data_IF_942220813946
#
_entry.id   IF_942220813946
#
_cell.length_a   1.000
_cell.length_b   1.000
_cell.length_c   1.000
_cell.angle_alpha   90.00
_cell.angle_beta   90.00
_cell.angle_gamma   90.00
#
_symmetry.space_group_name_H-M   'P 1'
#
loop_
_entity.id
_entity.type
_entity.pdbx_description
1 polymer ?
#
# COMPACT_ATOMS: atom_id res chain seq x y z
N UNK A 1 8.60 -0.76 -12.04
CA UNK A 1 8.34 -0.04 -10.28
C UNK A 1 6.58 0.19 -10.54
N UNK A 2 5.66 -0.70 -9.06
CA UNK A 2 4.23 -0.59 -9.43
C UNK A 2 3.53 0.80 -8.90
N UNK A 3 4.37 1.85 -8.24
CA UNK A 3 4.00 2.98 -7.82
C UNK A 3 3.61 4.02 -9.30
N UNK A 4 4.16 4.00 -9.98
CA UNK A 4 4.25 4.96 -11.07
C UNK A 4 3.02 4.61 -11.79
N UNK A 5 3.04 3.10 -12.19
CA UNK A 5 2.04 2.41 -12.83
C UNK A 5 0.58 2.81 -12.38
N UNK A 6 0.30 2.89 -11.04
CA UNK A 6 -0.60 3.20 -10.38
C UNK A 6 -1.34 4.95 -10.72
N UNK A 7 -0.48 5.71 -11.25
CA UNK A 7 -0.92 7.17 -11.55
C UNK A 7 -1.84 6.48 -12.76
N UNK A 8 -2.98 7.44 -13.01
CA UNK A 8 -4.54 7.57 -13.73
C UNK A 8 -5.15 6.44 -13.37
N UNK A 9 -5.14 5.79 -12.68
CA UNK A 9 -5.48 4.22 -12.27
C UNK A 9 -6.77 4.96 -11.08
N UNK A 10 -7.90 4.54 -11.69
CA UNK A 10 -9.77 4.28 -10.66
C UNK A 10 -9.09 3.58 -9.58
N UNK A 11 -9.17 4.06 -8.08
CA UNK A 11 -9.40 3.67 -7.09
C UNK A 11 -11.07 2.99 -6.93
N UNK A 12 -11.96 1.99 -6.52
CA UNK A 12 -12.98 2.29 -6.76
C UNK A 12 -13.55 0.94 -5.37
N UNK A 13 -14.14 1.97 -4.99
CA UNK A 13 -14.95 1.30 -3.64
C UNK A 13 -16.40 1.17 -4.01
N UNK A 14 -16.95 0.12 -3.69
CA UNK A 14 -18.16 -0.91 -4.03
C UNK A 14 -19.07 -0.66 -2.19
N UNK A 15 -19.96 0.70 -2.15
CA UNK A 15 -20.43 0.68 -0.58
C UNK A 15 -21.81 -0.92 -0.58
N UNK A 16 -21.76 -0.45 0.47
CA UNK A 16 -23.17 -1.73 0.79
C UNK A 16 -24.38 -1.67 0.22
N UNK A 17 -25.05 -0.19 -0.03
CA UNK A 17 -25.65 0.19 -1.23
C UNK A 17 -26.07 -0.42 -2.54
N UNK A 18 -24.67 -1.15 -2.99
CA UNK A 18 -24.24 -1.75 -4.34
C UNK A 18 -23.45 -0.03 -5.12
N UNK A 19 -23.71 1.21 -4.65
CA UNK A 19 -22.94 2.50 -5.09
C UNK A 19 -21.35 2.54 -5.34
N UNK A 20 -20.68 3.32 -6.36
CA UNK A 20 -19.02 3.44 -6.33
C UNK A 20 -18.77 4.47 -5.75
N UNK A 21 -18.04 4.44 -4.86
CA UNK A 21 -17.62 5.39 -4.79
C UNK A 21 -16.04 5.11 -5.60
N UNK A 22 -15.45 6.02 -5.93
CA UNK A 22 -14.38 5.91 -6.68
C UNK A 22 -13.30 7.52 -6.62
N UNK A 23 -12.06 7.15 -7.08
CA UNK A 23 -11.55 8.61 -7.72
C UNK A 23 -10.08 8.25 -8.57
N UNK A 24 -9.46 8.99 -9.11
CA UNK A 24 -8.38 8.77 -9.90
C UNK A 24 -6.93 8.90 -8.91
N UNK A 25 -6.09 8.15 -8.93
CA UNK A 25 -4.71 8.06 -8.15
C UNK A 25 -3.94 9.35 -9.13
N UNK A 26 -3.66 10.69 -8.58
CA UNK A 26 -2.30 11.61 -9.13
C UNK A 26 -1.63 11.40 -8.78
N UNK A 27 -1.17 10.84 -7.55
CA UNK A 27 -0.08 10.72 -6.49
C UNK A 27 0.03 9.73 -5.77
N UNK A 28 1.46 8.76 -6.20
CA UNK A 28 2.01 7.87 -5.10
C UNK A 28 3.00 7.93 -4.69
N UNK A 29 3.56 7.22 -3.42
CA UNK A 29 4.81 7.37 -2.86
C UNK A 29 5.25 5.48 -2.67
N UNK A 30 6.31 5.20 -3.19
CA UNK A 30 6.59 3.54 -3.16
C UNK A 30 7.79 3.81 -1.94
N UNK A 31 7.67 2.43 -0.83
CA UNK A 31 8.78 2.31 0.30
C UNK A 31 8.80 1.20 0.10
N UNK A 32 10.42 0.97 0.94
CA UNK A 32 10.84 -0.23 0.72
C UNK A 32 10.94 -1.07 2.16
N UNK A 33 11.23 -1.93 2.35
CA UNK A 33 11.71 -2.81 3.52
C UNK A 33 13.04 -1.94 3.96
N UNK A 34 14.17 -1.67 3.07
CA UNK A 34 15.20 -1.03 3.59
C UNK A 34 15.45 0.22 4.12
N UNK A 35 14.41 1.01 3.85
CA UNK A 35 13.25 2.45 4.00
C UNK A 35 12.70 2.68 5.40
N UNK A 36 13.69 3.56 6.65
CA UNK A 36 13.34 3.76 7.49
C UNK A 36 12.03 4.38 7.92
N UNK A 37 11.49 4.90 6.78
CA UNK A 37 9.74 5.25 6.83
C UNK A 37 8.97 4.70 6.33
N UNK A 38 9.38 3.40 6.27
CA UNK A 38 8.54 1.98 6.13
C UNK A 38 7.65 1.37 6.95
N UNK A 39 6.38 0.86 7.17
CA UNK A 39 6.00 0.49 8.44
C UNK A 39 6.50 -0.68 8.67
N UNK A 40 6.87 -1.55 7.15
CA UNK A 40 7.97 -2.58 7.27
C UNK A 40 9.20 -3.18 7.91
N UNK A 41 9.79 -1.87 8.05
CA UNK A 41 11.37 -1.03 8.74
C UNK A 41 11.92 -2.32 9.45
N UNK A 42 12.76 -3.16 9.27
CA UNK A 42 13.02 -3.64 10.50
C UNK A 42 12.49 -4.83 11.42
N UNK A 43 10.98 -4.54 11.26
CA UNK A 43 9.98 -5.26 12.06
C UNK A 43 9.21 -5.67 11.67
N UNK A 44 8.18 -6.80 11.17
CA UNK A 44 6.77 -8.10 11.34
C UNK A 44 6.31 -7.62 12.83
N UNK A 45 4.64 -7.17 12.79
CA UNK A 45 4.26 -6.86 13.78
C UNK A 45 2.42 -7.64 13.18
N UNK A 46 1.63 -8.09 13.77
CA UNK A 46 0.15 -8.29 13.56
C UNK A 46 -0.47 -7.52 12.49
N UNK A 47 -0.08 -5.97 12.93
CA UNK A 47 -0.73 -4.54 12.25
C UNK A 47 -0.15 -4.41 10.78
N UNK A 48 1.26 -4.77 10.44
CA UNK A 48 2.38 -4.99 9.39
C UNK A 48 2.14 -5.91 8.06
N UNK A 49 1.66 -6.97 9.00
CA UNK A 49 1.50 -8.44 7.90
C UNK A 49 1.14 -8.58 6.56
N UNK A 50 0.06 -7.30 6.26
CA UNK A 50 -0.44 -7.53 4.94
C UNK A 50 0.75 -7.06 3.84
N UNK A 51 1.66 -5.69 4.53
CA UNK A 51 3.21 -5.50 3.84
C UNK A 51 3.79 -6.63 3.63
N UNK A 52 4.07 -7.62 4.01
CA UNK A 52 4.50 -9.28 3.75
C UNK A 52 4.44 -10.13 3.36
N UNK A 53 2.57 -10.31 3.13
CA UNK A 53 1.99 -11.34 2.58
C UNK A 53 1.69 -11.39 1.01
N UNK A 54 0.83 -11.79 0.30
CA UNK A 54 0.67 -11.66 -0.91
C UNK A 54 0.21 -10.17 -1.72
N UNK A 55 1.01 -9.94 -2.86
CA UNK A 55 1.09 -8.62 -3.74
C UNK A 55 -0.31 -8.20 -3.96
N UNK A 56 -0.49 -6.58 -3.85
CA UNK A 56 -2.01 -6.52 -4.36
C UNK A 56 -3.17 -6.04 -3.20
N UNK A 57 -2.83 -6.52 -1.67
CA UNK A 57 -3.74 -6.70 -1.12
C UNK A 57 -3.08 -5.09 -0.64
N UNK A 58 -4.12 -4.13 0.04
CA UNK A 58 -4.48 -2.96 0.87
C UNK A 58 -3.65 -3.38 1.81
N UNK A 59 -2.61 -2.28 2.40
CA UNK A 59 -2.54 -2.63 3.88
C UNK A 59 -3.59 -0.94 4.23
N UNK A 60 -4.28 -0.91 5.09
CA UNK A 60 -4.36 0.40 5.64
C UNK A 60 -4.33 0.24 7.54
N UNK A 61 -3.80 1.66 7.71
CA UNK A 61 -3.40 2.53 9.12
C UNK A 61 -4.11 3.74 9.05
N UNK A 62 -3.97 3.64 10.51
CA UNK A 62 -4.91 4.75 11.08
C UNK A 62 -3.51 6.22 11.54
N UNK A 63 -3.10 7.37 10.60
CA UNK A 63 -2.06 7.99 11.30
C UNK A 63 -2.39 8.66 12.46
N UNK A 64 -1.87 9.11 13.21
CA UNK A 64 -2.00 10.02 14.78
C UNK A 64 -3.42 10.11 15.00
N UNK A 65 -4.04 8.89 15.12
CA UNK A 65 -5.53 8.77 15.55
C UNK A 65 -6.42 8.92 14.81
N UNK A 66 -6.06 9.81 13.87
CA UNK A 66 -7.43 10.54 12.91
C UNK A 66 -7.72 10.58 11.10
N UNK A 67 -6.61 10.21 10.29
CA UNK A 67 -6.17 9.92 9.14
C UNK A 67 -6.28 8.46 9.15
N UNK A 68 -7.36 8.16 7.92
CA UNK A 68 -6.68 6.76 7.36
C UNK A 68 -5.61 7.21 6.05
N UNK A 69 -4.69 5.86 6.19
CA UNK A 69 -3.95 5.82 4.80
C UNK A 69 -3.62 4.20 4.49
N UNK A 70 -3.65 4.58 3.18
CA UNK A 70 -3.38 2.99 2.34
C UNK A 70 -2.05 2.88 1.49
N UNK A 71 -2.11 1.71 1.75
CA UNK A 71 -0.63 1.42 0.49
C UNK A 71 -1.15 0.14 -0.26
N UNK A 72 -0.68 0.11 -0.95
CA UNK A 72 -0.60 -1.41 -2.01
C UNK A 72 -0.01 -2.14 -1.53
N UNK A 73 0.23 -3.41 -1.15
CA UNK A 73 1.43 -4.27 -0.80
C UNK A 73 2.00 -4.57 -2.22
N UNK A 74 3.29 -4.62 -2.50
CA UNK A 74 3.80 -5.24 -3.79
C UNK A 74 4.94 -6.12 -3.32
N UNK A 75 5.20 -6.83 -4.48
CA UNK A 75 6.48 -7.94 -4.05
C UNK A 75 7.45 -7.23 -3.98
N UNK A 76 8.04 -7.39 -2.90
CA UNK A 76 9.81 -6.93 -2.98
C UNK A 76 10.40 -7.55 -3.44
N UNK A 77 10.73 -6.44 -4.72
CA UNK A 77 12.33 -7.39 -5.44
C UNK A 77 13.51 -7.64 -4.95
N UNK A 78 13.64 -8.54 -4.53
CA UNK A 78 14.91 -9.75 -4.22
C UNK A 78 16.14 -9.16 -4.74
N UNK A 79 16.78 -8.56 -3.85
CA UNK A 79 18.25 -7.91 -4.59
C UNK A 79 19.04 -9.39 -5.20
N UNK A 80 18.98 -9.81 -6.08
CA UNK A 80 19.87 -11.06 -6.69
C UNK A 80 20.95 -10.07 -6.75
N UNK A 81 21.94 -10.30 -6.18
CA UNK A 81 23.68 -10.04 -6.76
C UNK A 81 24.08 -11.25 -7.15
N UNK A 82 24.25 -10.82 -8.68
CA UNK A 82 25.10 -11.16 -9.07
C UNK A 82 26.42 -10.50 -9.37
#
# INVERSE_FOLDING_TARGET
>A
MVAPDLIGCLLVKRQEDGSLLWGVVVETEAYSQDDSACHGYRRRSPSNETLFGEPGRFYVYVSYGIHHCVKRAVKQKTQSWA
#
